data_IF_106179762807
#
_entry.id   IF_106179762807
#
_cell.length_a   1.000
_cell.length_b   1.000
_cell.length_c   1.000
_cell.angle_alpha   90.00
_cell.angle_beta   90.00
_cell.angle_gamma   90.00
#
_symmetry.space_group_name_H-M   'P 1'
#
loop_
_entity.id
_entity.type
_entity.pdbx_description
1 polymer ?
#
# COMPACT_ATOMS: atom_id res chain seq x y z
N UNK A 1 -7.91 -5.32 40.63
CA UNK A 1 -8.37 -5.99 39.59
C UNK A 1 -7.52 -5.58 38.72
N UNK A 2 -6.90 -6.59 37.26
CA UNK A 2 -5.74 -5.60 36.38
C UNK A 2 -6.19 -5.19 35.31
N UNK A 3 -5.85 -3.84 34.80
CA UNK A 3 -6.47 -3.54 34.07
C UNK A 3 -5.40 -3.84 32.61
N UNK A 4 -6.71 -4.67 31.95
CA UNK A 4 -6.41 -5.11 30.73
C UNK A 4 -5.62 -4.02 29.91
N UNK A 5 -4.83 -3.52 29.96
CA UNK A 5 -4.17 -2.79 28.68
C UNK A 5 -4.34 -3.20 27.15
N UNK A 6 -5.12 -2.63 26.61
CA UNK A 6 -5.73 -3.07 25.53
C UNK A 6 -4.75 -2.32 24.03
N UNK A 7 -3.59 -3.43 23.88
CA UNK A 7 -2.95 -3.19 23.15
C UNK A 7 -3.75 -3.32 21.84
N UNK A 8 -4.54 -2.76 21.17
CA UNK A 8 -5.25 -3.50 19.98
C UNK A 8 -4.30 -3.16 18.86
N UNK A 9 -3.57 -4.04 18.43
CA UNK A 9 -2.82 -4.64 17.20
C UNK A 9 -3.29 -3.72 15.99
N UNK A 10 -1.94 -3.31 15.59
CA UNK A 10 -1.99 -2.88 13.97
C UNK A 10 -1.91 -4.56 13.54
N UNK A 11 -3.20 -4.75 12.18
CA UNK A 11 -3.11 -6.31 11.56
C UNK A 11 -1.52 -6.38 11.30
N UNK A 12 -0.46 -7.42 11.58
CA UNK A 12 0.72 -7.66 11.45
C UNK A 12 1.10 -7.64 9.75
N UNK A 13 1.74 -6.72 8.87
CA UNK A 13 1.95 -6.41 7.77
C UNK A 13 2.43 -8.09 7.07
N UNK A 14 1.47 -8.54 6.01
CA UNK A 14 2.02 -9.47 5.61
C UNK A 14 3.69 -9.87 5.10
N UNK A 15 4.07 -10.42 4.95
CA UNK A 15 5.50 -10.99 4.87
C UNK A 15 5.59 -11.13 3.22
N UNK A 16 5.17 -10.07 2.54
CA UNK A 16 5.55 -10.20 1.03
C UNK A 16 6.13 -9.26 0.53
N UNK A 17 7.18 -8.98 -0.05
CA UNK A 17 7.23 -7.69 -1.10
C UNK A 17 6.65 -8.19 -2.71
N UNK A 18 6.19 -7.37 -3.08
CA UNK A 18 5.37 -7.38 -4.42
C UNK A 18 6.14 -7.05 -5.43
N UNK A 19 7.04 -7.32 -6.23
CA UNK A 19 7.84 -6.41 -7.30
C UNK A 19 7.38 -6.58 -8.75
N UNK A 20 7.52 -6.09 -9.64
CA UNK A 20 6.74 -5.93 -10.98
C UNK A 20 7.83 -5.94 -12.08
N UNK A 21 7.62 -6.62 -13.38
CA UNK A 21 8.37 -6.79 -14.31
C UNK A 21 7.62 -7.05 -15.35
N UNK A 22 8.01 -6.47 -17.03
CA UNK A 22 7.21 -6.71 -17.91
C UNK A 22 7.08 -8.55 -18.01
N UNK A 23 8.19 -9.10 -18.24
CA UNK A 23 8.32 -10.31 -17.96
C UNK A 23 8.79 -11.28 -17.07
N UNK A 24 8.78 -12.86 -16.43
CA UNK A 24 9.65 -13.30 -16.09
C UNK A 24 10.83 -13.02 -16.05
N UNK A 25 11.72 -12.90 -17.08
CA UNK A 25 12.91 -13.04 -17.27
C UNK A 25 13.91 -11.81 -17.12
N UNK A 26 14.44 -11.36 -15.93
CA UNK A 26 15.07 -10.39 -15.56
C UNK A 26 16.71 -9.79 -16.33
N UNK A 27 16.69 -8.97 -16.79
CA UNK A 27 18.24 -8.37 -16.98
C UNK A 27 19.02 -8.83 -15.61
N UNK A 28 20.60 -8.80 -16.06
CA UNK A 28 21.13 -9.72 -14.81
C UNK A 28 21.28 -8.39 -14.10
N UNK A 29 21.41 -6.92 -14.33
CA UNK A 29 21.70 -6.39 -13.04
C UNK A 29 19.63 -6.14 -12.14
N UNK A 30 19.23 -5.98 -13.04
CA UNK A 30 17.69 -5.99 -12.13
C UNK A 30 17.65 -7.69 -11.29
N UNK A 31 18.07 -8.92 -11.50
CA UNK A 31 18.31 -9.64 -10.78
C UNK A 31 19.09 -9.73 -10.07
N UNK A 32 20.14 -9.22 -9.88
CA UNK A 32 21.63 -8.95 -8.61
C UNK A 32 20.29 -7.93 -7.99
N UNK A 33 19.94 -6.47 -8.29
CA UNK A 33 19.15 -5.94 -7.08
C UNK A 33 17.64 -6.84 -6.27
N UNK A 34 17.15 -7.53 -7.57
CA UNK A 34 16.10 -8.60 -7.10
C UNK A 34 16.60 -9.69 -5.63
N UNK A 35 17.54 -10.33 -5.92
CA UNK A 35 18.44 -11.13 -4.85
C UNK A 35 18.90 -10.29 -3.51
N UNK A 36 19.17 -8.93 -3.43
CA UNK A 36 19.35 -7.88 -2.03
C UNK A 36 17.69 -8.59 -1.19
N UNK A 37 16.98 -8.25 -1.98
CA UNK A 37 15.85 -8.41 -1.54
C UNK A 37 15.44 -9.93 -0.52
N UNK A 38 15.99 -10.81 -1.17
CA UNK A 38 15.59 -12.43 -1.21
C UNK A 38 16.26 -12.45 0.07
N UNK A 39 17.35 -12.00 -0.28
CA UNK A 39 19.24 -12.50 1.08
C UNK A 39 18.34 -12.02 2.19
N UNK A 40 18.39 -10.41 2.48
CA UNK A 40 18.27 -9.71 3.18
C UNK A 40 16.86 -9.65 4.40
N UNK A 41 15.75 -10.61 3.28
CA UNK A 41 14.27 -11.56 4.20
C UNK A 41 14.22 -12.91 3.87
N UNK A 42 14.82 -13.39 4.28
CA UNK A 42 14.94 -14.74 4.18
C UNK A 42 13.06 -15.31 4.80
N UNK A 43 12.74 -14.47 5.80
CA UNK A 43 11.09 -14.91 6.40
C UNK A 43 10.03 -14.14 5.03
N UNK A 44 10.54 -13.66 4.36
CA UNK A 44 9.24 -12.62 3.13
C UNK A 44 9.44 -13.65 2.19
N UNK A 45 8.16 -14.17 1.25
CA UNK A 45 8.11 -13.91 -0.03
C UNK A 45 8.48 -12.77 -0.48
N UNK A 46 9.70 -13.05 -1.70
CA UNK A 46 9.53 -11.94 -2.56
C UNK A 46 9.35 -12.17 -3.91
N UNK A 47 8.12 -12.02 -4.43
CA UNK A 47 7.38 -12.06 -5.90
C UNK A 47 7.53 -11.04 -6.93
N UNK A 48 7.96 -12.06 -8.11
CA UNK A 48 7.81 -10.75 -8.96
C UNK A 48 6.43 -11.41 -9.77
N UNK A 49 5.86 -10.48 -10.06
CA UNK A 49 4.57 -10.10 -10.97
C UNK A 49 5.18 -9.28 -12.45
N UNK A 50 4.69 -10.61 -13.98
CA UNK A 50 4.50 -9.71 -15.41
C UNK A 50 3.35 -9.52 -15.49
N UNK A 51 3.51 -8.71 -16.60
CA UNK A 51 1.90 -7.82 -17.14
C UNK A 51 1.34 -8.16 -17.50
N UNK A 52 1.39 -9.94 -17.86
CA UNK A 52 -0.14 -10.83 -17.96
C UNK A 52 -0.74 -11.29 -16.74
N UNK A 53 0.19 -11.60 -15.52
CA UNK A 53 -0.31 -11.55 -14.56
C UNK A 53 -0.71 -10.58 -13.70
N UNK A 54 -0.56 -9.79 -14.20
CA UNK A 54 -0.94 -8.11 -13.90
C UNK A 54 -2.19 -7.47 -14.17
N UNK A 55 -1.89 -8.12 -15.53
CA UNK A 55 -3.85 -7.76 -16.19
C UNK A 55 -4.54 -8.67 -16.06
N UNK A 56 -4.45 -10.11 -15.71
CA UNK A 56 -5.27 -10.77 -15.60
C UNK A 56 -6.04 -10.65 -14.18
N UNK A 57 -5.07 -10.23 -12.96
CA UNK A 57 -5.61 -9.95 -11.59
C UNK A 57 -6.40 -8.89 -11.70
N UNK A 58 -6.18 -7.77 -12.14
CA UNK A 58 -7.01 -6.59 -12.30
C UNK A 58 -8.28 -6.87 -13.41
N UNK A 59 -8.12 -7.48 -14.33
CA UNK A 59 -9.43 -7.61 -15.08
C UNK A 59 -10.39 -8.59 -14.05
N UNK A 60 -9.91 -9.19 -13.11
CA UNK A 60 -10.53 -10.36 -12.38
C UNK A 60 -11.44 -9.99 -11.16
N UNK A 61 -11.01 -8.22 -10.97
CA UNK A 61 -11.50 -8.00 -9.56
C UNK A 61 -12.28 -6.91 -10.24
N UNK A 62 -11.63 -6.01 -10.96
CA UNK A 62 -12.36 -4.92 -11.77
C UNK A 62 -13.80 -5.61 -12.20
N UNK A 63 -14.88 -4.49 -12.64
CA UNK A 63 -16.34 -4.57 -12.66
C UNK A 63 -15.74 -4.29 -14.23
N UNK A 64 -16.62 -4.96 -15.56
CA UNK A 64 -16.42 -4.77 -16.66
C UNK A 64 -15.91 -3.19 -17.65
N UNK A 65 -16.82 -2.55 -16.55
CA UNK A 65 -16.00 -1.37 -17.38
C UNK A 65 -15.12 -0.54 -16.96
N UNK A 66 -14.72 -0.47 -15.93
CA UNK A 66 -13.61 -0.63 -15.28
C UNK A 66 -12.34 -1.13 -15.93
N UNK A 67 -12.16 -2.77 -15.97
CA UNK A 67 -11.74 -3.65 -16.78
C UNK A 67 -11.60 -3.03 -18.42
N UNK A 68 -12.09 -2.61 -18.81
CA UNK A 68 -12.22 -1.82 -19.86
C UNK A 68 -11.34 -0.66 -20.26
N UNK A 69 -11.98 0.16 -19.62
CA UNK A 69 -11.25 1.23 -19.09
C UNK A 69 -9.24 1.40 -18.43
N UNK A 70 -9.11 0.31 -17.84
CA UNK A 70 -7.91 -0.19 -17.53
C UNK A 70 -7.47 -0.69 -18.60
N UNK A 71 -7.59 -1.57 -19.62
CA UNK A 71 -6.81 -2.08 -20.44
C UNK A 71 -6.89 -1.10 -21.77
N UNK A 72 -7.04 0.44 -21.39
CA UNK A 72 -7.12 1.45 -22.36
C UNK A 72 -5.91 2.83 -22.35
N UNK A 73 -5.39 2.22 -20.96
CA UNK A 73 -4.16 2.83 -20.28
C UNK A 73 -2.20 2.25 -20.15
N UNK A 74 -1.77 2.89 -20.54
CA UNK A 74 -0.49 2.80 -20.69
C UNK A 74 0.02 1.93 -19.51
N UNK A 75 0.84 1.12 -19.95
CA UNK A 75 1.65 0.28 -18.71
C UNK A 75 2.34 0.87 -17.73
N UNK A 76 2.35 1.78 -17.89
CA UNK A 76 3.30 2.64 -16.06
C UNK A 76 1.62 3.16 -15.62
N UNK A 77 0.23 3.67 -16.27
CA UNK A 77 -0.48 4.01 -15.42
C UNK A 77 -0.82 2.23 -15.02
N UNK A 78 -0.74 1.60 -15.53
CA UNK A 78 -1.52 -0.08 -15.06
C UNK A 78 -0.69 -0.30 -14.02
N UNK A 79 0.50 0.03 -14.27
CA UNK A 79 1.33 -0.24 -12.94
C UNK A 79 1.21 0.01 -11.76
N UNK A 80 0.91 1.58 -12.36
CA UNK A 80 0.30 2.38 -11.13
C UNK A 80 -1.26 1.96 -10.31
N UNK A 81 -2.39 1.27 -10.68
CA UNK A 81 -3.20 0.99 -10.60
C UNK A 81 -3.18 -0.31 -10.04
N UNK A 82 -2.51 -0.95 -10.60
CA UNK A 82 -1.56 -2.64 -9.95
C UNK A 82 -1.47 -2.37 -8.63
N UNK A 83 -0.24 -1.49 -8.02
CA UNK A 83 0.26 -1.34 -7.00
C UNK A 83 -0.68 -1.02 -5.81
N UNK A 84 -1.94 0.02 -6.30
CA UNK A 84 -2.75 -0.24 -5.18
C UNK A 84 -3.55 -1.22 -5.01
N UNK A 85 -4.17 -1.97 -6.00
CA UNK A 85 -5.32 -3.10 -6.06
C UNK A 85 -4.17 -4.46 -5.47
N UNK A 86 -3.17 -4.28 -5.33
CA UNK A 86 -2.23 -5.66 -5.24
C UNK A 86 -2.23 -5.02 -3.59
N UNK A 87 -1.65 -4.13 -3.20
CA UNK A 87 -1.42 -3.52 -1.43
C UNK A 87 -2.95 -3.72 -1.03
N UNK A 88 -3.98 -3.41 -1.43
CA UNK A 88 -5.45 -3.39 -0.82
C UNK A 88 -5.94 -5.31 -0.78
N UNK A 89 -5.60 -5.83 -1.65
CA UNK A 89 -5.69 -6.89 -1.91
C UNK A 89 -5.19 -8.37 -1.11
N UNK A 90 -3.62 -8.04 -1.27
CA UNK A 90 -2.86 -9.04 -0.43
C UNK A 90 -2.01 -8.65 0.98
N UNK A 91 -1.91 -7.15 0.85
CA UNK A 91 -1.44 -6.85 2.17
C UNK A 91 0.03 -6.56 1.65
N UNK A 92 1.25 -6.43 2.72
CA UNK A 92 2.62 -6.71 2.18
C UNK A 92 3.28 -5.42 2.07
N UNK A 93 4.37 -5.29 1.27
CA UNK A 93 5.23 -4.32 0.52
C UNK A 93 5.58 -3.91 -1.02
N UNK A 94 4.87 -3.13 -1.51
CA UNK A 94 5.69 -2.89 -3.14
C UNK A 94 6.88 -2.48 -2.80
N UNK A 95 7.39 -2.63 -3.83
CA UNK A 95 9.55 -2.12 -3.55
C UNK A 95 9.59 -2.20 -5.58
N UNK A 96 10.18 -0.98 -6.21
CA UNK A 96 10.22 -0.94 -7.45
C UNK A 96 11.51 -2.37 -7.46
N UNK A 97 11.62 -2.71 -9.17
CA UNK A 97 12.34 -4.01 -9.56
C UNK A 97 13.81 -3.14 -9.27
N UNK A 98 14.35 -2.21 -9.63
CA UNK A 98 15.41 -1.23 -9.31
C UNK A 98 15.99 -0.96 -8.65
N UNK A 99 15.43 -1.15 -7.59
CA UNK A 99 15.78 -0.63 -6.10
C UNK A 99 16.68 -1.82 -4.97
N UNK A 100 17.68 -1.42 -4.54
CA UNK A 100 18.15 -2.34 -3.73
C UNK A 100 18.11 -2.48 -2.22
N UNK A 101 18.02 -3.52 -1.94
CA UNK A 101 17.52 -3.54 -0.87
C UNK A 101 18.98 -3.46 0.39
N UNK A 102 19.26 -2.99 1.30
CA UNK A 102 20.03 -2.02 2.04
C UNK A 102 20.10 -2.84 3.65
N UNK A 103 18.37 -3.33 4.17
CA UNK A 103 18.72 -3.77 5.41
C UNK A 103 17.15 -4.20 5.42
N UNK A 104 17.09 -5.30 6.61
CA UNK A 104 15.68 -6.13 6.28
C UNK A 104 14.51 -5.22 6.66
N UNK A 105 13.31 -6.19 6.04
CA UNK A 105 12.23 -5.38 6.17
C UNK A 105 11.71 -5.45 7.73
N UNK A 106 11.96 -6.42 8.58
CA UNK A 106 11.38 -6.75 9.69
C UNK A 106 12.32 -4.79 10.36
N UNK A 107 13.32 -4.98 10.24
CA UNK A 107 13.78 -2.98 10.94
C UNK A 107 13.67 -1.54 10.71
N UNK A 108 12.66 -2.10 9.07
CA UNK A 108 12.11 -1.32 8.62
C UNK A 108 10.85 -1.07 9.43
N UNK A 109 9.82 -1.91 9.28
CA UNK A 109 9.04 -1.72 9.97
C UNK A 109 8.69 -1.31 11.29
N UNK A 110 9.20 -2.00 12.34
CA UNK A 110 9.82 -1.89 13.62
C UNK A 110 9.45 -0.41 14.04
N UNK A 111 10.21 0.70 13.11
CA UNK A 111 10.31 2.24 13.27
C UNK A 111 8.91 2.68 12.30
N UNK A 112 7.89 2.17 12.15
CA UNK A 112 6.41 2.40 11.63
C UNK A 112 5.48 1.74 12.08
N UNK A 113 5.57 0.84 13.35
CA UNK A 113 4.24 0.91 14.23
C UNK A 113 4.32 1.69 15.18
N UNK A 114 3.83 3.09 15.11
CA UNK A 114 3.99 3.84 15.67
C UNK A 114 2.52 3.73 16.79
N UNK A 115 2.96 3.60 18.17
CA UNK A 115 1.40 3.41 18.93
C UNK A 115 0.37 4.65 18.95
N UNK A 116 -1.28 3.96 18.46
CA UNK A 116 -1.58 5.14 18.34
C UNK A 116 -2.34 6.60 19.25
N UNK A 117 -1.54 6.55 20.35
CA UNK A 117 -1.61 7.93 20.80
C UNK A 117 -0.43 8.68 20.28
N UNK A 118 0.52 8.53 19.66
CA UNK A 118 1.32 9.51 19.02
C UNK A 118 1.27 10.13 17.62
N UNK A 119 -0.43 9.38 16.86
CA UNK A 119 -0.69 9.56 15.56
C UNK A 119 -0.94 10.69 15.08
N UNK A 120 -0.92 11.94 16.08
CA UNK A 120 -1.55 13.30 16.33
C UNK A 120 -0.44 13.81 15.72
N UNK A 121 1.11 13.74 16.55
CA UNK A 121 2.14 14.58 16.23
C UNK A 121 3.30 14.42 14.61
N UNK A 122 2.60 13.09 14.08
CA UNK A 122 3.04 12.67 12.90
C UNK A 122 2.72 13.29 11.49
N UNK A 123 1.84 13.94 11.59
CA UNK A 123 1.12 14.89 10.65
C UNK A 123 2.08 15.90 10.04
N UNK A 124 2.85 16.35 10.23
CA UNK A 124 3.79 16.80 9.88
C UNK A 124 5.42 16.54 8.82
N UNK A 125 5.40 15.36 8.79
CA UNK A 125 6.13 15.12 7.09
C UNK A 125 5.40 14.65 6.43
N UNK A 126 4.73 15.14 5.22
CA UNK A 126 4.40 15.18 3.85
C UNK A 126 5.06 15.14 2.84
N UNK A 127 5.19 14.18 2.44
CA UNK A 127 5.92 13.96 1.23
C UNK A 127 7.51 14.43 0.74
N UNK A 128 8.29 13.31 0.69
CA UNK A 128 9.53 12.70 -0.11
C UNK A 128 9.19 11.64 -0.42
N UNK A 129 9.38 11.43 -1.97
CA UNK A 129 9.45 10.46 -2.75
C UNK A 129 10.11 9.36 -2.34
N UNK A 130 8.80 8.34 -1.54
CA UNK A 130 9.05 6.79 -1.86
C UNK A 130 8.22 5.96 -1.09
N UNK A 131 8.14 5.06 -1.97
CA UNK A 131 7.22 3.64 -1.07
C UNK A 131 6.29 3.76 -0.81
N UNK A 132 5.13 3.11 -1.42
CA UNK A 132 3.48 3.50 -1.06
C UNK A 132 3.35 1.78 0.30
N UNK A 133 3.19 2.66 1.29
CA UNK A 133 2.70 1.36 2.23
C UNK A 133 1.43 1.90 2.72
N UNK A 134 -0.06 0.51 1.81
CA UNK A 134 -1.39 0.85 2.69
C UNK A 134 -1.66 0.61 3.43
N UNK A 135 -2.44 0.31 4.33
CA UNK A 135 -3.34 -0.40 5.18
C UNK A 135 -4.87 -0.33 4.86
N UNK A 136 -5.31 -1.46 4.29
CA UNK A 136 -6.60 -1.73 4.18
C UNK A 136 -8.09 -1.48 4.63
N UNK A 137 -7.92 -0.78 5.75
CA UNK A 137 -9.11 -0.22 6.34
C UNK A 137 -9.70 0.99 6.36
N UNK A 138 -9.58 2.07 5.33
CA UNK A 138 -10.47 3.18 5.24
C UNK A 138 -11.17 3.20 3.88
N UNK A 139 -12.20 2.72 4.29
CA UNK A 139 -13.44 3.39 3.14
C UNK A 139 -14.47 3.44 4.23
N UNK A 140 -15.34 3.98 4.21
CA UNK A 140 -16.50 4.44 5.00
C UNK A 140 -16.42 5.65 6.09
N UNK A 141 -16.88 6.44 6.35
CA UNK A 141 -18.39 7.25 5.92
C UNK A 141 -18.19 8.42 6.72
N UNK A 142 -18.75 9.26 5.13
CA UNK A 142 -18.81 10.62 5.73
C UNK A 142 -20.73 11.06 5.58
N UNK A 143 -21.16 10.80 7.00
CA UNK A 143 -22.81 11.29 7.08
C UNK A 143 -22.85 11.72 8.08
N UNK A 144 -23.66 12.91 7.98
CA UNK A 144 -24.50 13.86 9.33
C UNK A 144 -23.00 14.80 9.50
N UNK A 145 -23.55 15.58 9.05
CA UNK A 145 -25.09 16.68 9.92
C UNK A 145 -23.95 17.16 11.07
N UNK A 146 -23.99 19.19 11.35
CA UNK A 146 -24.59 19.34 12.01
C UNK A 146 -25.38 20.73 11.58
N UNK A 147 -26.32 20.82 12.09
CA UNK A 147 -27.42 21.62 12.38
C UNK A 147 -27.99 22.27 13.89
N UNK A 148 -26.85 23.82 14.38
CA UNK A 148 -27.59 24.68 14.95
C UNK A 148 -26.93 26.27 14.46
N UNK A 149 -27.76 26.77 14.31
CA UNK A 149 -28.97 27.62 15.20
C UNK A 149 -27.81 28.81 15.72
N UNK A 150 -27.99 30.27 15.17
CA UNK A 150 -28.44 31.30 15.91
C UNK A 150 -28.64 32.61 14.86
N UNK A 151 -29.43 33.77 15.33
CA UNK A 151 -30.11 34.52 14.66
C UNK A 151 -30.96 35.22 14.22
N UNK A 152 -32.30 35.12 13.97
CA UNK A 152 -32.61 36.27 13.45
C UNK A 152 -32.42 37.97 13.21
N UNK A 153 -32.78 38.48 12.06
CA UNK A 153 -33.33 39.64 12.72
C UNK A 153 -34.15 39.66 11.11
N UNK A 154 -35.13 40.80 11.47
CA UNK A 154 -35.89 41.30 10.56
C UNK A 154 -36.51 42.54 9.97
N UNK A 155 -36.32 43.34 9.41
CA UNK A 155 -36.98 44.72 8.99
C UNK A 155 -35.49 45.01 7.39
N UNK A 156 -36.48 45.57 6.05
CA UNK A 156 -37.46 45.16 5.66
C UNK A 156 -37.67 45.31 3.83
#
# INVERSE_FOLDING_TARGET
>A
VQRGLFTEWIPKIPKVVHQTWKTSDLPHCLAELRKTWIQLNPEWEVRLWNDTEIDRFCTSILNPEAAKMYLQLSGIQRADVWRVLCLQKFGGVYADLDMECLRPMEEFLEDYLVPKHLHKKVRKWRIHRRGMVDDPQNFEQDSGADADDDRVSLSD
#
